data_IF_267115442113
#
_entry.id   IF_267115442113
#
_cell.length_a   1.000
_cell.length_b   1.000
_cell.length_c   1.000
_cell.angle_alpha   90.00
_cell.angle_beta   90.00
_cell.angle_gamma   90.00
#
_symmetry.space_group_name_H-M   'P 1'
#
loop_
_entity.id
_entity.type
_entity.pdbx_description
1 polymer ?
#
# COMPACT_ATOMS: atom_id res chain seq x y z
N UNK A 1 -9.77 -57.15 -12.46
CA UNK A 1 -9.47 -55.97 -12.12
C UNK A 1 -10.87 -54.88 -11.55
N UNK A 2 -10.59 -54.75 -10.42
CA UNK A 2 -11.74 -54.11 -9.38
C UNK A 2 -10.75 -52.52 -9.15
N UNK A 3 -10.88 -50.98 -10.29
CA UNK A 3 -10.47 -50.37 -10.22
C UNK A 3 -11.50 -48.76 -10.94
N UNK A 4 -12.97 -48.65 -9.71
CA UNK A 4 -13.80 -47.65 -10.49
C UNK A 4 -14.49 -47.33 -8.78
N UNK A 5 -14.65 -48.28 -7.98
CA UNK A 5 -15.53 -47.53 -6.63
C UNK A 5 -14.85 -47.61 -5.74
N UNK A 6 -13.44 -47.52 -5.28
CA UNK A 6 -12.58 -47.21 -4.48
C UNK A 6 -12.65 -45.67 -4.74
N UNK A 7 -11.52 -45.07 -6.12
CA UNK A 7 -11.28 -43.77 -6.30
C UNK A 7 -12.58 -43.10 -6.28
N UNK A 8 -13.60 -43.26 -6.83
CA UNK A 8 -14.89 -42.69 -6.46
C UNK A 8 -15.12 -41.95 -5.09
N UNK A 9 -15.07 -43.35 -4.44
CA UNK A 9 -14.86 -43.52 -2.61
C UNK A 9 -14.24 -41.97 -1.97
N UNK A 10 -12.42 -42.01 -2.53
CA UNK A 10 -11.47 -41.36 -2.18
C UNK A 10 -11.89 -40.04 -2.89
N UNK A 11 -12.21 -39.68 -3.43
CA UNK A 11 -12.32 -38.83 -4.21
C UNK A 11 -13.69 -37.58 -4.01
N UNK A 12 -14.75 -38.37 -3.03
CA UNK A 12 -15.68 -38.00 -2.76
C UNK A 12 -15.34 -37.72 -0.89
N UNK A 13 -14.25 -38.39 -0.21
CA UNK A 13 -13.72 -37.72 0.80
C UNK A 13 -13.18 -36.98 0.63
N UNK A 14 -12.15 -36.87 -0.04
CA UNK A 14 -11.34 -35.28 -0.44
C UNK A 14 -12.18 -34.04 -0.32
N UNK A 15 -13.01 -34.30 -1.13
CA UNK A 15 -14.18 -33.26 -1.23
C UNK A 15 -15.32 -32.65 0.29
N UNK A 16 -15.11 -34.04 1.00
CA UNK A 16 -15.34 -33.39 2.25
C UNK A 16 -14.89 -33.29 2.90
N UNK A 17 -13.60 -33.56 3.90
CA UNK A 17 -12.60 -33.01 4.01
C UNK A 17 -12.06 -31.71 3.60
N UNK A 18 -12.00 -31.33 2.41
CA UNK A 18 -11.94 -29.86 2.18
C UNK A 18 -12.82 -28.94 2.36
N UNK A 19 -14.51 -29.49 2.64
CA UNK A 19 -15.24 -28.62 2.88
C UNK A 19 -15.79 -28.37 4.38
N UNK A 20 -14.93 -29.62 4.91
CA UNK A 20 -14.95 -29.89 6.21
C UNK A 20 -13.49 -28.63 7.06
N UNK A 21 -13.03 -28.21 6.32
CA UNK A 21 -11.35 -27.33 6.50
C UNK A 21 -11.89 -26.02 6.41
N UNK A 22 -12.67 -25.94 5.72
CA UNK A 22 -12.85 -24.67 4.81
C UNK A 22 -13.81 -23.97 6.22
N UNK A 23 -15.21 -24.97 6.40
CA UNK A 23 -15.93 -24.64 7.46
C UNK A 23 -15.47 -24.76 8.88
N UNK A 24 -14.58 -25.29 9.05
CA UNK A 24 -13.85 -25.22 10.33
C UNK A 24 -12.74 -24.12 11.00
N UNK A 25 -12.39 -23.63 9.73
CA UNK A 25 -11.07 -22.75 9.92
C UNK A 25 -11.77 -21.25 8.88
N UNK A 26 -13.50 -21.10 9.07
CA UNK A 26 -13.93 -19.85 8.58
C UNK A 26 -13.48 -19.64 7.64
N UNK A 27 -12.74 -20.31 6.62
CA UNK A 27 -12.23 -20.06 5.21
C UNK A 27 -13.27 -19.57 4.12
N UNK A 28 -14.31 -19.92 4.20
CA UNK A 28 -15.28 -19.01 3.08
C UNK A 28 -14.42 -17.51 2.70
N UNK A 29 -14.25 -17.25 1.57
CA UNK A 29 -13.81 -16.01 1.48
C UNK A 29 -14.88 -14.82 2.25
N UNK A 30 -14.75 -14.12 2.54
CA UNK A 30 -15.59 -12.95 3.14
C UNK A 30 -16.04 -12.42 1.14
N UNK A 31 -16.71 -12.79 0.77
CA UNK A 31 -17.69 -11.86 -0.14
C UNK A 31 -17.90 -10.53 0.44
N UNK A 32 -16.91 -9.66 0.52
CA UNK A 32 -17.14 -8.49 1.19
C UNK A 32 -18.27 -7.69 -0.01
N UNK A 33 -19.21 -7.26 -0.07
CA UNK A 33 -19.68 -6.27 -0.70
C UNK A 33 -20.00 -5.15 -0.83
N UNK A 34 -18.45 -4.82 0.18
CA UNK A 34 -18.48 -2.78 -0.06
C UNK A 34 -18.24 -2.52 -1.21
N UNK A 35 -19.28 -1.13 -1.47
CA UNK A 35 -18.97 -0.58 -2.56
C UNK A 35 -17.29 -0.03 -2.56
N UNK A 36 -16.82 -0.43 -3.65
CA UNK A 36 -15.42 0.28 -3.63
C UNK A 36 -15.62 2.11 -3.39
N UNK A 37 -15.05 2.73 -3.10
CA UNK A 37 -14.08 3.66 -2.94
C UNK A 37 -13.25 4.10 -2.82
N UNK A 38 -12.94 5.38 -3.92
CA UNK A 38 -11.60 5.22 -4.17
C UNK A 38 -11.14 7.19 -3.89
N UNK A 39 -10.26 7.39 -3.24
CA UNK A 39 -9.91 8.48 -2.85
C UNK A 39 -8.63 8.86 -3.32
N UNK A 40 -7.89 10.24 -3.76
CA UNK A 40 -6.85 11.11 -4.02
C UNK A 40 -6.02 10.89 -2.39
N UNK A 41 -4.97 10.12 -2.81
CA UNK A 41 -3.98 9.94 -1.51
C UNK A 41 -3.26 11.28 -1.12
N UNK A 42 -3.36 12.36 -2.65
CA UNK A 42 -2.41 13.20 -2.18
C UNK A 42 -3.53 14.77 -1.94
N UNK A 43 -4.70 14.94 -2.04
CA UNK A 43 -5.62 15.65 -1.96
C UNK A 43 -6.91 15.35 -1.77
N UNK A 44 -7.21 14.14 -0.29
CA UNK A 44 -8.29 13.68 -0.12
C UNK A 44 -9.53 14.74 -0.39
N UNK A 45 -9.99 14.77 -1.44
CA UNK A 45 -11.78 15.09 -1.00
C UNK A 45 -12.64 14.37 -0.58
N UNK A 46 -13.54 15.11 -0.05
CA UNK A 46 -14.48 14.91 1.25
C UNK A 46 -15.80 13.92 0.47
N UNK A 47 -15.05 13.64 -0.67
CA UNK A 47 -16.72 13.01 -1.42
C UNK A 47 -15.32 11.62 -2.81
N UNK A 48 -15.56 10.56 -2.39
CA UNK A 48 -15.17 9.46 -2.73
C UNK A 48 -15.43 9.34 -4.25
N UNK A 49 -14.41 9.04 -5.34
CA UNK A 49 -15.08 8.38 -6.16
C UNK A 49 -15.45 6.81 -6.30
N UNK A 50 -16.57 6.86 -6.94
CA UNK A 50 -17.05 5.18 -6.73
C UNK A 50 -17.40 5.13 -8.03
N UNK A 51 -16.72 4.18 -8.08
CA UNK A 51 -16.85 3.35 -10.01
C UNK A 51 -18.11 2.31 -9.96
N UNK A 52 -18.25 2.27 -11.29
CA UNK A 52 -19.41 1.46 -11.56
C UNK A 52 -19.69 -0.58 -11.30
N UNK A 53 -20.57 -0.46 -10.46
CA UNK A 53 -20.37 -2.13 -9.82
C UNK A 53 -19.55 -3.27 -10.51
N UNK A 54 -19.64 -2.78 -11.66
CA UNK A 54 -18.58 -4.01 -12.67
C UNK A 54 -17.47 -3.79 -12.76
N UNK A 55 -16.50 -3.32 -12.01
CA UNK A 55 -15.82 -2.81 -11.93
C UNK A 55 -15.01 -3.37 -10.73
N UNK A 56 -14.00 -5.41 -10.73
CA UNK A 56 -14.14 -5.77 -9.57
C UNK A 56 -12.62 -5.59 -9.37
N UNK A 57 -11.60 -5.44 -10.37
CA UNK A 57 -10.23 -5.28 -10.48
C UNK A 57 -9.46 -4.34 -10.41
N UNK A 58 -8.66 -4.08 -9.91
CA UNK A 58 -7.60 -3.17 -10.02
C UNK A 58 -7.11 -3.13 -11.70
N UNK A 59 -6.68 -3.79 -12.21
CA UNK A 59 -6.83 -3.59 -13.78
C UNK A 59 -8.26 -2.33 -14.82
N UNK A 60 -9.28 -2.52 -14.25
CA UNK A 60 -10.76 -2.11 -14.91
C UNK A 60 -10.36 -0.88 -13.92
N UNK A 61 -10.20 -0.42 -12.86
CA UNK A 61 -10.75 0.37 -12.21
C UNK A 61 -9.57 1.33 -12.52
N UNK A 62 -8.20 0.84 -12.89
CA UNK A 62 -7.14 1.77 -13.51
C UNK A 62 -7.70 2.22 -14.64
N UNK A 63 -7.82 2.03 -15.67
CA UNK A 63 -8.74 2.06 -16.61
C UNK A 63 -9.91 3.00 -16.91
N UNK A 64 -10.46 2.88 -15.89
CA UNK A 64 -11.69 4.19 -15.73
C UNK A 64 -11.36 5.26 -14.79
N UNK A 65 -10.08 5.07 -13.96
CA UNK A 65 -9.94 6.21 -13.66
C UNK A 65 -8.64 7.03 -14.93
N UNK A 66 -7.89 6.46 -15.92
CA UNK A 66 -7.46 7.32 -17.00
C UNK A 66 -8.75 7.52 -17.89
N UNK A 67 -9.68 6.91 -18.08
CA UNK A 67 -10.92 7.24 -19.12
C UNK A 67 -11.37 8.24 -18.93
N UNK A 68 -12.27 7.76 -17.24
CA UNK A 68 -13.50 8.98 -17.30
C UNK A 68 -12.86 10.23 -16.39
N UNK A 69 -12.05 9.61 -15.37
CA UNK A 69 -11.16 10.94 -14.94
C UNK A 69 -9.92 11.64 -15.30
N UNK A 70 -9.42 11.02 -16.42
CA UNK A 70 -8.33 11.85 -16.76
C UNK A 70 -6.98 11.67 -16.36
N UNK A 71 -6.68 10.78 -15.51
CA UNK A 71 -5.65 10.74 -14.45
C UNK A 71 -4.48 9.75 -15.32
N UNK A 72 -3.38 10.21 -15.59
CA UNK A 72 -2.37 9.64 -16.59
C UNK A 72 -1.46 8.38 -16.09
N UNK A 73 -1.29 8.25 -14.80
CA UNK A 73 -0.26 7.50 -14.46
C UNK A 73 -1.11 7.05 -13.05
N UNK A 74 -2.25 6.82 -13.10
CA UNK A 74 -2.31 5.84 -11.34
C UNK A 74 -2.20 4.95 -11.41
N UNK A 75 -1.55 4.91 -9.63
CA UNK A 75 -1.38 3.85 -9.41
C UNK A 75 -2.35 3.67 -7.87
N UNK A 76 -2.96 1.98 -7.49
CA UNK A 76 -4.08 1.95 -6.38
C UNK A 76 -3.49 1.59 -5.29
N UNK A 77 -3.92 2.15 -4.25
CA UNK A 77 -3.31 1.42 -2.77
C UNK A 77 -4.35 1.23 -1.94
N UNK A 78 -4.32 0.41 -1.08
CA UNK A 78 -5.47 -0.37 0.11
C UNK A 78 -4.80 0.01 1.29
N UNK A 79 -5.50 1.08 2.32
CA UNK A 79 -5.54 1.28 3.48
C UNK A 79 -5.21 -0.45 4.49
N UNK A 80 -4.50 -0.16 5.27
CA UNK A 80 -4.92 -1.06 6.24
C UNK A 80 -4.54 -0.54 7.83
N UNK A 81 -5.03 -1.31 9.00
CA UNK A 81 -4.88 -0.58 10.03
C UNK A 81 -4.41 -2.05 11.15
N UNK A 82 -3.89 -0.98 12.21
CA UNK A 82 -3.43 -2.56 13.00
C UNK A 82 -2.21 -3.39 12.55
N UNK A 83 -1.49 -2.73 11.64
CA UNK A 83 -0.27 -3.71 10.68
C UNK A 83 1.17 -3.23 11.49
N UNK A 84 1.32 -2.49 12.29
CA UNK A 84 2.27 -1.98 13.05
C UNK A 84 2.35 -1.70 14.17
N UNK A 85 3.26 -1.28 15.39
CA UNK A 85 3.29 -0.80 16.14
C UNK A 85 3.53 1.05 16.41
N UNK A 86 4.56 1.34 15.45
CA UNK A 86 4.90 2.57 15.31
C UNK A 86 4.10 3.67 15.97
N UNK A 87 2.27 3.75 15.35
CA UNK A 87 1.73 4.85 15.31
C UNK A 87 0.63 4.02 16.23
N UNK A 88 -0.21 4.60 16.74
CA UNK A 88 -1.85 4.12 17.86
C UNK A 88 -2.54 3.21 16.58
N UNK A 89 -2.68 4.20 15.69
CA UNK A 89 -3.61 3.21 14.78
C UNK A 89 -2.92 2.24 13.76
N UNK A 90 -1.64 2.56 14.01
CA UNK A 90 -0.77 1.10 12.82
C UNK A 90 -1.00 0.98 11.57
N UNK A 91 -1.45 2.27 10.66
CA UNK A 91 -2.19 2.31 9.71
C UNK A 91 -0.73 2.23 8.71
N UNK A 92 -1.33 1.64 7.45
CA UNK A 92 -0.22 0.86 6.64
C UNK A 92 -0.60 0.81 4.77
N UNK A 93 0.02 1.51 3.77
CA UNK A 93 -1.07 1.09 2.58
C UNK A 93 -0.31 0.23 1.71
N UNK A 94 -0.77 -0.86 1.28
CA UNK A 94 -0.23 -1.88 0.21
C UNK A 94 -1.00 -1.40 -1.07
N UNK A 95 0.07 -1.75 -1.77
CA UNK A 95 -0.06 -1.25 -3.64
C UNK A 95 -0.69 -2.69 -4.22
N UNK A 96 -1.86 -2.45 -4.82
CA UNK A 96 -2.33 -3.54 -5.79
C UNK A 96 -2.27 -3.89 -6.54
N UNK A 97 -1.70 -4.83 -6.96
CA UNK A 97 -1.44 -5.78 -8.30
C UNK A 97 -2.30 -5.42 -9.25
N UNK A 98 -2.66 -4.86 -10.29
CA UNK A 98 -3.28 -4.78 -11.65
C UNK A 98 -4.35 -6.12 -11.55
N UNK A 99 -3.69 -7.12 -11.36
CA UNK A 99 -4.50 -8.59 -11.43
C UNK A 99 -5.48 -8.69 -10.15
N UNK A 100 -5.13 -8.07 -9.26
CA UNK A 100 -5.67 -8.62 -8.09
C UNK A 100 -7.32 -7.44 -8.44
N UNK A 101 -8.47 -8.37 -7.37
CA UNK A 101 -9.49 -8.06 -7.10
C UNK A 101 -9.76 -6.74 -6.18
N UNK A 102 -10.26 -5.57 -6.51
CA UNK A 102 -10.80 -4.85 -6.09
C UNK A 102 -11.88 -4.20 -5.30
N UNK A 103 -11.96 -4.10 -3.64
CA UNK A 103 -13.54 -4.08 -2.71
C UNK A 103 -12.89 -2.29 -1.74
N UNK A 104 -13.74 -2.27 -0.90
CA UNK A 104 -13.79 -1.46 -0.50
C UNK A 104 -13.26 0.19 -0.31
N UNK A 105 -12.46 0.88 0.79
CA UNK A 105 -11.67 1.69 0.55
C UNK A 105 -10.48 1.73 -0.01
N UNK A 106 -10.42 2.29 -0.86
CA UNK A 106 -9.10 2.37 -2.03
C UNK A 106 -8.59 3.68 -2.03
N UNK A 107 -7.03 4.53 -2.17
CA UNK A 107 -6.71 5.28 -2.31
C UNK A 107 -6.20 5.18 -3.44
N UNK A 108 -5.52 6.32 -4.41
CA UNK A 108 -4.70 6.55 -5.66
C UNK A 108 -3.75 7.46 -5.71
N UNK A 109 -2.85 7.62 -6.36
CA UNK A 109 -1.76 8.00 -6.77
C UNK A 109 -1.61 8.22 -7.92
N UNK A 110 -1.55 9.50 -8.86
CA UNK A 110 -1.33 9.89 -10.10
C UNK A 110 0.24 10.33 -10.52
N UNK A 111 0.63 9.00 -10.51
CA UNK A 111 2.55 9.41 -10.88
C UNK A 111 2.89 10.68 -11.82
N UNK A 112 2.05 10.70 -12.51
CA UNK A 112 2.37 12.05 -14.03
C UNK A 112 1.95 13.39 -12.87
N UNK A 113 1.04 13.29 -12.38
CA UNK A 113 0.56 14.64 -11.83
C UNK A 113 2.04 15.24 -10.63
N UNK A 114 2.19 14.01 -10.01
CA UNK A 114 3.84 14.37 -9.11
C UNK A 114 5.01 13.81 -10.00
N UNK A 115 5.27 13.99 -10.86
CA UNK A 115 6.72 13.35 -11.92
C UNK A 115 7.25 12.66 -11.15
N UNK A 116 6.64 11.49 -10.57
CA UNK A 116 7.15 10.01 -9.90
C UNK A 116 7.67 9.26 -11.36
N UNK A 117 8.75 9.01 -10.92
CA UNK A 117 9.47 7.73 -11.97
C UNK A 117 9.36 6.69 -11.08
N UNK A 118 9.82 6.37 -10.06
CA UNK A 118 9.35 5.90 -8.86
C UNK A 118 9.14 6.38 -7.85
N UNK A 119 8.54 5.76 -6.47
CA UNK A 119 8.32 6.55 -5.28
C UNK A 119 7.85 5.36 -4.36
N UNK A 120 7.95 5.90 -2.82
CA UNK A 120 7.31 5.14 -1.73
C UNK A 120 5.91 6.08 -1.24
N UNK A 121 5.49 5.07 -0.85
CA UNK A 121 4.63 5.88 0.59
C UNK A 121 4.92 6.10 1.73
N UNK A 122 4.99 7.06 2.06
CA UNK A 122 5.84 7.56 3.94
C UNK A 122 4.57 7.69 4.49
N UNK A 123 4.71 7.32 5.26
CA UNK A 123 3.46 7.62 6.81
C UNK A 123 4.40 8.86 7.48
N UNK A 124 3.74 9.67 7.24
CA UNK A 124 3.91 10.95 8.33
C UNK A 124 3.43 11.63 9.79
N UNK A 125 3.72 11.02 10.60
CA UNK A 125 2.97 11.26 11.74
C UNK A 125 2.99 12.66 12.06
N UNK A 126 2.01 13.23 12.15
CA UNK A 126 1.95 14.80 12.85
C UNK A 126 0.97 15.22 13.72
N UNK A 127 1.02 15.83 14.72
CA UNK A 127 -0.06 16.01 15.64
C UNK A 127 -1.34 15.06 15.95
N UNK A 128 0.09 14.16 16.13
CA UNK A 128 -1.20 12.49 16.39
C UNK A 128 -1.87 12.11 15.30
N UNK A 129 -1.27 12.18 14.07
CA UNK A 129 -2.54 12.04 13.13
C UNK A 129 -1.12 11.96 11.62
N UNK A 130 -2.03 10.12 11.56
CA UNK A 130 -0.92 9.57 10.18
C UNK A 130 -1.28 9.89 8.91
N UNK A 131 -0.61 10.74 8.38
CA UNK A 131 -0.88 11.37 7.12
C UNK A 131 0.23 10.60 6.20
N UNK A 132 -0.75 9.73 5.17
CA UNK A 132 0.20 8.98 3.64
C UNK A 132 0.66 10.24 2.82
N UNK A 133 2.01 9.94 2.48
CA UNK A 133 2.72 11.12 1.54
C UNK A 133 3.41 10.36 0.12
N UNK A 134 2.83 10.32 -0.72
CA UNK A 134 3.90 9.86 -1.93
C UNK A 134 5.00 10.70 -1.65
N UNK A 135 6.10 10.09 -1.98
CA UNK A 135 7.23 10.81 -1.72
C UNK A 135 8.25 9.61 -3.18
N UNK A 136 8.90 10.54 -3.45
CA UNK A 136 9.43 10.68 -5.28
C UNK A 136 11.07 9.24 -4.55
N UNK A 137 11.27 7.92 -5.44
CA UNK A 137 12.77 7.48 -4.91
C UNK A 137 13.75 7.62 -6.42
N UNK A 138 14.49 7.14 -5.95
CA UNK A 138 15.70 7.31 -7.17
C UNK A 138 16.56 6.16 -6.71
N UNK A 139 17.19 6.30 -7.94
CA UNK A 139 18.43 4.73 -7.86
C UNK A 139 19.85 5.62 -6.68
N UNK A 140 20.35 4.69 -6.36
CA UNK A 140 21.66 5.65 -5.61
C UNK A 140 22.72 6.37 -6.26
N UNK A 141 22.62 6.39 -6.92
CA UNK A 141 23.17 7.15 -8.05
C UNK A 141 22.96 8.35 -8.72
N UNK A 142 21.74 8.69 -8.66
CA UNK A 142 20.91 9.67 -8.75
C UNK A 142 20.52 10.70 -8.16
N UNK A 143 20.51 11.74 -8.16
CA UNK A 143 20.26 13.21 -7.00
C UNK A 143 18.64 13.05 -7.39
N UNK A 144 18.21 13.14 -5.82
CA UNK A 144 17.03 12.69 -5.35
C UNK A 144 16.14 14.31 -5.13
N UNK A 145 17.48 15.48 -5.17
CA UNK A 145 16.90 16.76 -5.15
C UNK A 145 17.50 17.69 -5.92
N UNK A 146 17.18 18.75 -5.96
CA UNK A 146 17.86 19.78 -6.52
C UNK A 146 19.25 20.16 -6.19
N UNK A 147 19.23 20.02 -4.43
CA UNK A 147 20.50 20.29 -3.62
C UNK A 147 20.80 18.86 -3.74
N UNK A 148 22.71 19.40 -3.88
CA UNK A 148 23.78 18.64 -4.12
C UNK A 148 23.49 17.40 -2.73
N UNK A 149 23.12 17.53 -1.59
CA UNK A 149 23.09 16.96 -0.44
C UNK A 149 22.25 16.45 0.29
N UNK A 150 21.65 16.51 -0.61
CA UNK A 150 19.55 15.79 0.41
C UNK A 150 20.34 14.08 0.76
N UNK A 151 21.50 13.76 0.64
CA UNK A 151 21.27 12.10 0.43
C UNK A 151 21.32 11.32 2.16
N UNK A 152 20.24 12.09 3.38
CA UNK A 152 19.72 11.04 3.58
C UNK A 152 18.40 11.10 4.21
N UNK A 153 17.57 10.21 4.87
CA UNK A 153 16.15 10.03 5.27
C UNK A 153 15.67 11.56 5.81
N UNK A 154 16.16 12.36 6.63
CA UNK A 154 16.31 12.94 7.19
C UNK A 154 16.02 14.45 6.08
N UNK A 155 17.02 14.50 5.73
CA UNK A 155 17.36 16.13 4.78
C UNK A 155 16.74 15.56 3.65
N UNK A 156 16.41 14.59 3.07
CA UNK A 156 15.56 14.56 2.11
C UNK A 156 14.18 14.86 2.26
N UNK A 157 13.64 14.16 3.71
CA UNK A 157 11.82 15.21 3.95
C UNK A 157 12.11 16.14 4.41
N UNK A 158 12.92 16.76 5.32
CA UNK A 158 13.53 18.15 5.28
C UNK A 158 13.00 19.00 4.31
N UNK A 159 13.56 18.78 3.44
CA UNK A 159 13.71 19.46 2.13
C UNK A 159 12.24 19.30 1.17
N UNK A 160 11.67 18.41 1.39
CA UNK A 160 9.98 18.20 0.42
C UNK A 160 9.00 18.77 1.68
N UNK A 161 8.99 18.53 3.05
CA UNK A 161 7.65 19.33 4.03
C UNK A 161 8.25 20.29 4.57
N UNK A 162 9.42 21.19 4.10
CA UNK A 162 9.34 22.30 4.83
C UNK A 162 8.52 23.04 4.74
N UNK A 163 8.34 23.88 6.18
CA UNK A 163 9.36 24.01 7.38
C UNK A 163 9.35 23.45 8.50
N UNK A 164 8.88 21.67 8.12
CA UNK A 164 8.94 20.76 9.01
C UNK A 164 10.09 19.93 9.63
N UNK A 165 10.44 20.04 10.77
CA UNK A 165 11.39 19.43 11.26
C UNK A 165 10.98 17.68 11.50
N UNK A 166 12.20 16.86 10.94
CA UNK A 166 12.18 15.19 10.63
C UNK A 166 13.40 15.21 12.10
N UNK A 167 12.15 14.35 13.44
CA UNK A 167 13.66 14.22 14.43
C UNK A 167 13.89 12.41 14.90
N UNK A 168 12.56 11.97 14.35
CA UNK A 168 12.73 10.37 13.68
C UNK A 168 12.09 9.89 12.70
N UNK A 169 13.42 8.99 12.27
CA UNK A 169 12.31 8.26 11.25
C UNK A 169 12.65 6.85 11.69
N UNK A 170 11.64 5.98 11.25
CA UNK A 170 11.65 4.20 11.46
C UNK A 170 11.27 3.77 10.55
N UNK A 171 11.68 2.29 10.18
CA UNK A 171 11.12 1.66 9.48
C UNK A 171 10.00 0.78 9.63
N UNK A 172 9.23 0.53 8.80
CA UNK A 172 7.55 -0.06 8.86
C UNK A 172 8.00 -1.66 8.80
N UNK A 173 7.90 -2.21 9.97
CA UNK A 173 8.29 -4.04 10.16
C UNK A 173 6.85 -4.13 10.41
N UNK A 174 6.83 -5.47 9.20
CA UNK A 174 4.88 -5.91 9.71
C UNK A 174 4.75 -6.86 10.13
N UNK A 175 6.17 -7.91 10.60
CA UNK A 175 6.02 -8.69 12.06
C UNK A 175 5.75 -8.29 13.29
N UNK A 176 5.27 -8.95 14.35
CA UNK A 176 5.22 -8.25 15.48
C UNK A 176 6.49 -9.13 16.31
N UNK A 177 7.20 -8.01 17.03
CA UNK A 177 8.47 -8.21 18.63
C UNK A 177 9.50 -8.15 17.32
N UNK A 178 9.92 -7.46 16.25
CA UNK A 178 10.99 -6.96 15.71
C UNK A 178 10.60 -5.31 16.19
N UNK A 179 12.13 -4.95 16.50
CA UNK A 179 12.27 -3.66 16.92
C UNK A 179 12.61 -2.51 15.89
N UNK A 180 11.71 -1.73 15.81
CA UNK A 180 11.79 -0.98 14.36
C UNK A 180 13.12 -0.29 14.36
N UNK A 181 13.68 -0.10 13.33
CA UNK A 181 14.96 -0.09 12.91
C UNK A 181 14.85 1.85 12.66
N UNK A 182 15.83 2.56 12.88
CA UNK A 182 15.97 4.04 13.08
C UNK A 182 17.40 3.79 11.62
N UNK A 183 16.19 4.80 11.05
CA UNK A 183 16.26 4.80 9.18
C UNK A 183 16.76 6.45 9.06
N UNK A 184 17.07 7.34 10.15
CA UNK A 184 16.65 9.11 10.39
C UNK A 184 17.93 9.37 9.61
N UNK A 185 19.31 8.28 9.51
CA UNK A 185 20.61 9.09 8.78
C UNK A 185 20.96 8.02 7.55
N UNK A 186 20.08 7.08 7.45
CA UNK A 186 20.49 6.09 5.90
C UNK A 186 20.23 7.50 5.06
N UNK A 187 21.06 6.56 3.49
CA UNK A 187 20.48 7.06 2.28
C UNK A 187 19.15 6.82 2.09
N UNK A 188 18.45 7.55 1.27
CA UNK A 188 17.00 7.84 0.45
C UNK A 188 16.91 7.64 -0.62
N UNK A 189 17.21 5.80 -1.42
CA UNK A 189 17.08 5.40 -2.84
C UNK A 189 16.76 4.04 -2.81
N UNK A 190 16.44 3.07 -3.97
CA UNK A 190 16.06 2.35 -4.01
C UNK A 190 16.35 1.09 -3.19
N UNK A 191 17.85 1.24 -3.11
CA UNK A 191 18.41 -0.45 -2.23
C UNK A 191 17.72 0.12 -0.83
N UNK A 192 17.56 1.04 -0.40
CA UNK A 192 17.33 1.05 1.40
C UNK A 192 15.42 0.77 1.20
N UNK A 193 14.79 1.49 0.07
CA UNK A 193 13.59 1.51 0.17
C UNK A 193 12.48 0.92 -1.16
N UNK A 194 12.06 -0.06 -1.28
CA UNK A 194 11.17 -0.82 -2.45
C UNK A 194 10.40 -0.09 -3.10
N UNK A 195 10.58 0.21 -3.99
CA UNK A 195 9.21 1.24 -5.05
C UNK A 195 8.50 0.95 -4.64
N UNK A 196 7.18 1.20 -4.93
CA UNK A 196 5.37 0.90 -4.20
C UNK A 196 5.56 0.47 -3.28
N UNK A 197 6.24 0.54 -1.86
CA UNK A 197 5.95 0.01 -0.44
C UNK A 197 5.83 1.18 0.78
N UNK A 198 4.92 0.65 1.77
CA UNK A 198 4.89 1.75 2.81
C UNK A 198 6.14 1.05 3.95
N UNK A 199 7.42 1.65 3.89
CA UNK A 199 8.41 1.03 4.38
C UNK A 199 8.88 1.96 5.63
N UNK A 200 8.63 3.22 5.50
CA UNK A 200 8.80 4.26 6.30
C UNK A 200 7.73 5.35 7.24
N UNK A 201 8.25 5.01 8.28
CA UNK A 201 7.31 6.03 9.31
C UNK A 201 7.92 7.26 9.53
N UNK A 202 7.96 8.55 9.50
CA UNK A 202 8.20 9.87 10.00
C UNK A 202 7.81 10.68 10.87
N UNK A 203 8.52 10.98 12.06
CA UNK A 203 8.09 11.96 13.27
C UNK A 203 8.32 13.17 13.02
N UNK A 204 7.25 14.17 12.86
CA UNK A 204 7.73 15.48 12.58
C UNK A 204 6.67 16.36 13.70
N UNK A 205 7.72 17.71 13.63
CA UNK A 205 6.99 18.72 14.36
C UNK A 205 6.33 20.06 13.89
#
# INVERSE_FOLDING_TARGET
MPTSVDQIQEEQAILLDEKEFITLFNLAPEIRTDPIEVYDMINPEPIPIIPPDYIQTCRALLNYLRGEKGLAKPDVWVRRMARHALTKDGISWKWVHPNKRVQGHLEFVDRAQCNFVDYIVVLKHQNDKDIPVPVGITEPDQPCCSQSDCGTVQKHLETLWAPCNIYVAKRIQYNEGEVPEDVLNRPFHTEQFASRHNDLCAYVS
#
